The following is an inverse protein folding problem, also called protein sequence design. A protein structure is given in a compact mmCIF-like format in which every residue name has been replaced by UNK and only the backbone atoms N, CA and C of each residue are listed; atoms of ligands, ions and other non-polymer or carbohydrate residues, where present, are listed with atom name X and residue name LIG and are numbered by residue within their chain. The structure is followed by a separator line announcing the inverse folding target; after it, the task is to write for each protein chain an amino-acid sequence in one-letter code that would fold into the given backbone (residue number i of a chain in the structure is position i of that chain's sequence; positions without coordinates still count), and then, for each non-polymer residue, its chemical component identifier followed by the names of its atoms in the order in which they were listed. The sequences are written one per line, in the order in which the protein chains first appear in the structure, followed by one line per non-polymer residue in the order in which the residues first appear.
data_IF_948545327909
#
_entry.id   IF_948545327909
#
_cell.length_a   1.000
_cell.length_b   1.000
_cell.length_c   1.000
_cell.angle_alpha   90.00
_cell.angle_beta   90.00
_cell.angle_gamma   90.00
#
_symmetry.space_group_name_H-M   'P 1'
#
loop_
_entity.id
_entity.type
_entity.pdbx_description
1 polymer ?
#
# COMPACT_ATOMS: atom_id res chain seq x y z
N UNK A 1 -35.97 -36.58 4.82
CA UNK A 1 -34.78 -35.76 5.20
C UNK A 1 -35.02 -34.65 6.11
N UNK A 2 -34.02 -34.88 7.18
CA UNK A 2 -34.39 -33.53 8.44
C UNK A 2 -33.34 -32.56 7.42
N UNK A 3 -33.89 -31.17 7.63
CA UNK A 3 -33.22 -29.91 7.22
C UNK A 3 -31.81 -29.73 8.05
N UNK A 4 -30.76 -29.68 7.68
CA UNK A 4 -29.57 -29.35 7.87
C UNK A 4 -29.45 -28.25 9.02
N UNK A 5 -30.41 -27.22 9.19
CA UNK A 5 -30.63 -26.74 10.41
C UNK A 5 -31.54 -27.65 11.60
N UNK A 6 -32.62 -28.63 11.38
CA UNK A 6 -32.80 -30.00 12.63
C UNK A 6 -32.20 -30.41 12.66
N UNK A 7 -30.34 -30.64 12.03
CA UNK A 7 -28.98 -31.08 12.71
C UNK A 7 -28.59 -30.67 12.97
N UNK A 8 -28.68 -29.28 13.48
CA UNK A 8 -27.98 -28.31 14.34
C UNK A 8 -26.09 -28.54 12.79
N UNK A 9 -26.35 -28.65 11.83
CA UNK A 9 -25.35 -28.62 10.68
C UNK A 9 -25.50 -27.24 10.25
N UNK A 10 -24.32 -26.31 10.31
CA UNK A 10 -24.72 -24.82 9.90
C UNK A 10 -24.07 -25.09 8.59
N UNK A 11 -24.32 -25.77 7.12
CA UNK A 11 -24.53 -25.75 6.31
C UNK A 11 -25.00 -25.53 5.34
N UNK A 12 -24.68 -24.58 4.07
CA UNK A 12 -25.68 -23.77 3.32
C UNK A 12 -26.05 -24.83 2.51
N UNK A 13 -27.34 -25.95 2.38
CA UNK A 13 -27.69 -26.73 1.32
C UNK A 13 -27.92 -26.49 -0.08
N UNK A 14 -27.23 -27.51 -0.87
CA UNK A 14 -27.34 -27.81 -2.20
C UNK A 14 -28.59 -27.76 -2.77
N UNK A 15 -28.83 -27.00 -4.08
CA UNK A 15 -30.14 -27.01 -4.70
C UNK A 15 -30.44 -28.32 -5.70
N UNK A 16 -31.34 -28.78 -5.03
CA UNK A 16 -32.08 -30.33 -5.49
C UNK A 16 -31.59 -29.53 -7.60
N UNK A 17 -30.87 -30.90 -7.97
CA UNK A 17 -30.96 -31.16 -9.79
C UNK A 17 -31.54 -32.10 -10.01
N UNK A 18 -32.62 -32.11 -10.85
CA UNK A 18 -33.59 -32.78 -11.88
C UNK A 18 -33.08 -33.57 -12.59
N UNK A 19 -33.64 -34.55 -12.86
CA UNK A 19 -33.14 -35.80 -13.68
C UNK A 19 -32.56 -34.89 -15.16
N UNK A 20 -32.79 -33.78 -15.64
CA UNK A 20 -32.09 -33.38 -16.92
C UNK A 20 -31.07 -32.68 -16.80
N UNK A 21 -31.00 -31.74 -15.75
CA UNK A 21 -29.67 -31.26 -15.23
C UNK A 21 -28.95 -32.15 -14.77
N UNK A 22 -28.83 -33.33 -13.94
CA UNK A 22 -28.10 -33.99 -13.99
C UNK A 22 -27.34 -35.14 -14.68
N UNK A 23 -28.95 -35.17 -15.71
CA UNK A 23 -27.56 -35.65 -17.20
C UNK A 23 -27.02 -34.86 -18.02
N UNK A 24 -27.09 -33.14 -18.34
CA UNK A 24 -26.52 -32.80 -18.90
C UNK A 24 -24.96 -32.65 -17.96
N UNK A 25 -25.10 -32.49 -16.46
CA UNK A 25 -23.44 -31.94 -16.08
C UNK A 25 -22.79 -33.86 -15.95
N UNK A 26 -23.25 -34.52 -16.24
CA UNK A 26 -22.95 -36.07 -16.32
C UNK A 26 -21.76 -36.26 -17.70
N UNK A 27 -22.56 -35.03 -18.77
CA UNK A 27 -21.93 -35.33 -19.94
C UNK A 27 -20.59 -34.18 -20.05
N UNK A 28 -20.88 -33.53 -19.15
CA UNK A 28 -19.46 -32.50 -18.82
C UNK A 28 -20.16 -31.14 -19.47
N UNK A 29 -21.40 -30.78 -19.21
CA UNK A 29 -22.16 -30.04 -19.52
C UNK A 29 -22.45 -29.03 -18.60
N UNK A 30 -22.18 -27.52 -18.35
CA UNK A 30 -22.08 -26.63 -17.35
C UNK A 30 -23.50 -26.26 -17.45
N UNK A 31 -24.05 -26.59 -15.78
CA UNK A 31 -25.54 -25.81 -16.23
C UNK A 31 -25.55 -24.93 -14.77
N UNK A 32 -26.79 -23.69 -14.96
CA UNK A 32 -26.50 -22.89 -14.10
C UNK A 32 -26.82 -23.45 -12.33
N UNK A 33 -27.57 -24.42 -12.47
CA UNK A 33 -27.86 -25.21 -10.79
C UNK A 33 -26.78 -26.31 -10.60
N UNK A 34 -25.81 -26.27 -11.58
CA UNK A 34 -24.59 -27.15 -11.17
C UNK A 34 -23.52 -25.94 -10.75
N UNK A 35 -23.43 -24.69 -11.45
CA UNK A 35 -22.38 -23.66 -11.08
C UNK A 35 -22.66 -23.31 -9.71
N UNK A 36 -24.25 -23.14 -9.36
CA UNK A 36 -24.66 -22.56 -8.23
C UNK A 36 -24.47 -23.83 -7.29
N UNK A 37 -24.29 -24.63 -7.55
CA UNK A 37 -24.04 -26.02 -6.77
C UNK A 37 -22.48 -26.14 -6.31
N UNK A 38 -21.93 -26.08 -7.21
CA UNK A 38 -20.68 -25.77 -7.15
C UNK A 38 -19.70 -24.73 -6.26
N UNK A 39 -20.78 -23.28 -6.45
CA UNK A 39 -20.69 -22.38 -5.82
C UNK A 39 -20.64 -22.27 -3.90
N UNK A 40 -22.12 -23.28 -4.25
CA UNK A 40 -22.15 -23.67 -2.16
C UNK A 40 -21.32 -24.53 -1.83
N UNK A 41 -20.79 -25.78 -2.50
CA UNK A 41 -19.84 -26.23 -2.14
C UNK A 41 -18.47 -25.20 -1.48
N UNK A 42 -18.09 -24.48 -2.78
CA UNK A 42 -16.58 -24.06 -2.77
C UNK A 42 -17.18 -23.15 -1.06
N UNK A 43 -18.46 -22.52 -0.84
CA UNK A 43 -18.99 -21.44 0.08
C UNK A 43 -18.56 -22.39 1.57
N UNK A 44 -19.34 -23.62 1.62
CA UNK A 44 -19.23 -24.77 2.61
C UNK A 44 -17.56 -24.83 3.11
N UNK A 45 -16.86 -25.50 2.19
CA UNK A 45 -15.69 -25.73 2.51
C UNK A 45 -14.91 -24.27 3.08
N UNK A 46 -15.36 -22.99 2.62
CA UNK A 46 -14.36 -21.97 3.23
C UNK A 46 -15.13 -21.77 4.92
N UNK A 47 -16.35 -21.59 4.60
CA UNK A 47 -16.48 -22.01 6.12
C UNK A 47 -15.92 -22.97 6.58
N UNK A 48 -15.83 -24.30 6.29
CA UNK A 48 -15.43 -25.62 7.26
C UNK A 48 -13.59 -25.18 7.72
N UNK A 49 -13.03 -24.77 6.61
CA UNK A 49 -12.02 -23.74 7.23
C UNK A 49 -11.28 -23.15 7.89
N UNK A 50 -12.68 -21.78 7.57
CA UNK A 50 -12.62 -20.57 8.89
C UNK A 50 -13.03 -21.48 10.15
N UNK A 51 -13.78 -22.21 10.21
CA UNK A 51 -14.42 -23.34 11.57
C UNK A 51 -13.09 -23.74 12.30
N UNK A 52 -12.15 -24.53 11.46
CA UNK A 52 -11.18 -24.75 11.47
C UNK A 52 -9.83 -23.84 12.40
N UNK A 53 -10.06 -22.90 11.63
CA UNK A 53 -8.39 -21.32 11.78
C UNK A 53 -9.66 -21.05 13.00
N UNK A 54 -10.61 -21.06 13.71
CA UNK A 54 -10.95 -20.60 14.69
C UNK A 54 -10.89 -21.42 15.94
N UNK A 55 -11.15 -22.43 15.79
CA UNK A 55 -10.97 -23.74 16.73
C UNK A 55 -9.34 -23.30 17.22
N UNK A 56 -8.44 -23.92 16.08
CA UNK A 56 -7.11 -23.42 16.01
C UNK A 56 -6.71 -22.60 17.39
N UNK A 57 -7.60 -20.88 16.62
CA UNK A 57 -7.22 -19.65 17.96
C UNK A 57 -7.56 -19.86 18.82
N UNK A 58 -8.61 -20.67 18.80
CA UNK A 58 -8.99 -20.70 20.62
C UNK A 58 -8.32 -21.89 21.13
N UNK A 59 -7.71 -22.60 20.98
CA UNK A 59 -6.91 -23.33 21.49
C UNK A 59 -5.86 -22.73 21.51
N UNK A 60 -4.90 -21.94 20.69
CA UNK A 60 -3.85 -21.23 20.54
C UNK A 60 -3.85 -20.33 21.96
N UNK A 61 -5.17 -19.55 22.18
CA UNK A 61 -5.28 -18.03 23.06
C UNK A 61 -5.39 -19.02 24.25
N UNK A 62 -6.06 -20.24 24.35
CA UNK A 62 -5.98 -20.62 25.91
C UNK A 62 -4.50 -21.26 26.25
N UNK A 63 -4.09 -22.28 25.66
CA UNK A 63 -2.45 -21.93 25.58
C UNK A 63 -1.76 -21.09 25.99
N UNK A 64 -1.47 -19.92 25.39
CA UNK A 64 -0.89 -18.42 25.70
C UNK A 64 -1.85 -17.93 27.13
N UNK A 65 -2.93 -18.35 27.45
CA UNK A 65 -3.36 -17.80 28.48
C UNK A 65 -2.95 -18.52 29.94
N UNK A 66 -2.32 -20.21 29.34
CA UNK A 66 -2.16 -20.78 30.33
C UNK A 66 -0.78 -20.49 30.58
N UNK A 67 0.55 -20.51 29.50
CA UNK A 67 1.78 -20.19 29.96
C UNK A 67 1.83 -18.50 30.64
N UNK A 68 0.86 -17.90 29.98
CA UNK A 68 0.83 -16.23 30.90
C UNK A 68 0.85 -16.23 32.17
N UNK A 69 -0.37 -17.30 32.58
CA UNK A 69 -0.48 -17.69 34.07
C UNK A 69 0.25 -18.23 34.87
N UNK A 70 1.31 -19.16 34.25
CA UNK A 70 2.79 -19.60 34.78
C UNK A 70 3.69 -18.40 34.82
N UNK A 71 3.55 -17.75 33.79
CA UNK A 71 5.05 -16.96 34.19
C UNK A 71 4.59 -15.67 35.02
N UNK A 72 3.23 -15.20 35.12
CA UNK A 72 2.44 -14.50 36.16
C UNK A 72 2.65 -14.95 37.50
N UNK A 73 2.43 -16.36 37.75
CA UNK A 73 2.82 -16.82 39.09
C UNK A 73 3.91 -17.13 39.43
N UNK A 74 4.90 -16.57 38.76
CA UNK A 74 6.32 -16.82 38.52
C UNK A 74 7.11 -15.59 38.89
N UNK A 75 6.49 -14.93 38.50
CA UNK A 75 6.63 -13.28 38.81
C UNK A 75 5.96 -11.90 39.62
N UNK A 76 4.96 -12.46 40.48
CA UNK A 76 4.06 -11.72 40.72
C UNK A 76 5.05 -10.16 41.43
N UNK A 77 6.00 -10.34 41.51
CA UNK A 77 6.90 -8.40 41.70
C UNK A 77 6.91 -7.55 40.47
N UNK A 78 6.54 -8.62 39.20
CA UNK A 78 6.84 -8.12 37.83
C UNK A 78 5.02 -7.73 37.28
N UNK A 79 4.08 -7.82 37.81
CA UNK A 79 2.87 -7.32 37.51
C UNK A 79 2.67 -6.18 37.26
N UNK A 80 2.82 -4.90 37.35
CA UNK A 80 2.64 -3.82 37.59
C UNK A 80 3.47 -3.55 35.88
N UNK A 81 3.91 -3.56 34.90
CA UNK A 81 4.70 -3.52 34.12
C UNK A 81 4.46 -4.76 32.72
N UNK A 82 3.57 -5.66 32.97
CA UNK A 82 3.84 -6.85 31.61
C UNK A 82 2.65 -6.47 30.99
N UNK A 83 3.53 -5.89 29.76
CA UNK A 83 2.57 -5.33 28.55
C UNK A 83 1.84 -6.76 27.85
N UNK A 84 0.40 -6.04 27.50
CA UNK A 84 -0.93 -6.78 27.44
C UNK A 84 -0.45 -7.95 26.18
N UNK A 85 -0.87 -9.00 26.13
CA UNK A 85 -1.00 -9.95 25.14
C UNK A 85 -1.65 -9.55 23.98
N UNK A 86 -0.92 -9.52 22.93
CA UNK A 86 -1.84 -9.36 21.59
C UNK A 86 -3.14 -10.53 20.92
N UNK A 87 -2.71 -11.64 21.76
CA UNK A 87 -3.93 -12.43 21.43
C UNK A 87 -5.26 -11.86 21.89
N UNK A 88 -5.15 -11.81 23.64
CA UNK A 88 -6.04 -10.77 24.21
C UNK A 88 -6.77 -9.30 23.36
N UNK A 89 -6.00 -9.05 23.39
CA UNK A 89 -5.86 -7.66 22.41
C UNK A 89 -6.73 -7.80 21.40
N UNK A 90 -6.69 -8.73 20.44
CA UNK A 90 -7.04 -9.05 19.08
C UNK A 90 -8.83 -9.37 19.14
N UNK A 91 -8.94 -10.35 20.28
CA UNK A 91 -9.95 -10.72 20.77
C UNK A 91 -10.90 -9.37 20.97
N UNK A 92 -10.19 -8.85 21.72
CA UNK A 92 -10.60 -7.47 22.41
C UNK A 92 -11.24 -6.71 21.61
N UNK A 93 -10.55 -6.25 20.07
CA UNK A 93 -11.02 -6.14 18.93
C UNK A 93 -11.95 -6.14 18.27
N UNK A 94 -12.29 -7.73 18.27
CA UNK A 94 -13.23 -8.04 17.37
C UNK A 94 -14.75 -7.87 18.55
N UNK A 95 -14.64 -8.01 19.94
CA UNK A 95 -15.63 -7.62 20.37
C UNK A 95 -16.46 -6.25 20.45
N UNK A 96 -14.81 -5.30 20.47
CA UNK A 96 -15.51 -4.07 19.92
C UNK A 96 -16.21 -4.22 17.97
N UNK A 97 -15.38 -4.74 17.61
CA UNK A 97 -16.05 -4.55 16.09
C UNK A 97 -17.30 -5.11 16.13
N UNK A 98 -17.94 -6.33 16.65
CA UNK A 98 -19.30 -6.81 17.31
C UNK A 98 -19.84 -5.96 17.39
N UNK A 99 -19.70 -4.59 18.78
CA UNK A 99 -20.69 -3.82 19.18
C UNK A 99 -20.55 -2.62 18.12
N UNK A 100 -20.10 -2.39 17.50
CA UNK A 100 -19.88 -0.98 16.48
C UNK A 100 -20.94 -1.82 15.71
N UNK A 101 -21.11 -3.23 15.22
CA UNK A 101 -22.50 -3.37 14.13
C UNK A 101 -23.60 -3.96 15.01
N UNK A 102 -23.98 -3.66 16.08
CA UNK A 102 -25.05 -3.77 17.02
C UNK A 102 -25.93 -3.47 16.32
N UNK A 103 -26.32 -2.27 15.73
CA UNK A 103 -27.15 -1.45 14.77
C UNK A 103 -27.25 -2.19 13.15
N UNK A 104 -26.41 -2.64 13.00
CA UNK A 104 -26.48 -3.09 11.31
C UNK A 104 -27.74 -4.15 11.16
N UNK A 105 -28.05 -4.71 9.95
CA UNK A 105 -28.59 -5.10 9.27
C UNK A 105 -28.64 -7.09 9.72
N UNK A 106 -28.87 -8.27 10.06
CA UNK A 106 -28.54 -9.51 10.56
C UNK A 106 -27.52 -10.00 9.21
N UNK A 107 -27.92 -9.63 7.65
CA UNK A 107 -27.16 -10.29 7.00
C UNK A 107 -25.77 -9.14 7.24
N UNK A 108 -25.36 -8.09 7.48
CA UNK A 108 -24.41 -7.34 7.38
C UNK A 108 -23.58 -7.46 8.93
N UNK A 109 -24.68 -7.88 10.08
CA UNK A 109 -23.56 -8.69 10.85
C UNK A 109 -22.93 -9.94 10.61
N UNK A 110 -23.59 -10.54 10.05
CA UNK A 110 -23.11 -12.23 9.56
C UNK A 110 -21.66 -11.58 8.58
N UNK A 111 -21.94 -11.22 7.84
CA UNK A 111 -21.26 -10.91 6.76
C UNK A 111 -20.19 -9.78 7.62
N UNK A 112 -19.68 -9.06 8.31
CA UNK A 112 -19.04 -8.21 8.85
C UNK A 112 -18.26 -9.21 10.13
N UNK A 113 -18.82 -10.08 10.74
CA UNK A 113 -18.39 -11.09 11.45
C UNK A 113 -17.61 -11.83 10.90
N UNK A 114 -17.80 -12.26 9.64
CA UNK A 114 -17.08 -13.62 9.03
C UNK A 114 -15.91 -12.76 8.13
N UNK A 115 -15.69 -11.74 7.67
CA UNK A 115 -14.62 -10.84 7.42
C UNK A 115 -14.08 -10.30 8.35
N UNK A 116 -14.54 -9.98 9.82
CA UNK A 116 -13.22 -9.89 10.95
C UNK A 116 -12.70 -10.76 11.38
N UNK A 117 -13.86 -12.29 11.74
CA UNK A 117 -12.37 -13.66 11.89
C UNK A 117 -11.58 -13.81 10.75
N UNK A 118 -11.80 -13.67 9.70
CA UNK A 118 -10.83 -14.21 8.57
C UNK A 118 -9.55 -12.89 8.77
N UNK A 119 -9.85 -11.80 8.87
CA UNK A 119 -8.95 -11.16 9.14
C UNK A 119 -7.71 -11.02 10.35
N UNK A 120 -8.68 -11.50 11.30
CA UNK A 120 -7.50 -11.11 12.62
C UNK A 120 -7.46 -12.71 12.94
N UNK A 121 -8.02 -13.85 12.19
CA UNK A 121 -7.66 -15.43 12.03
C UNK A 121 -5.98 -15.09 11.58
N UNK A 122 -6.15 -14.41 10.12
CA UNK A 122 -4.68 -14.30 9.57
C UNK A 122 -3.69 -13.30 9.97
N UNK A 123 -4.68 -12.42 10.87
CA UNK A 123 -3.16 -11.83 12.02
C UNK A 123 -2.36 -12.50 13.00
N UNK A 124 -3.28 -13.75 13.54
CA UNK A 124 -3.03 -14.19 14.91
C UNK A 124 -2.02 -15.40 13.87
N UNK A 125 -2.27 -15.81 12.69
CA UNK A 125 -0.94 -16.55 12.03
C UNK A 125 -0.04 -16.14 11.84
N UNK A 126 0.36 -14.82 11.65
CA UNK A 126 1.32 -13.74 11.69
C UNK A 126 2.41 -13.58 12.59
N UNK A 127 1.28 -13.35 13.82
CA UNK A 127 1.80 -13.11 15.23
C UNK A 127 2.50 -14.75 15.72
N UNK A 128 1.61 -15.33 15.75
CA UNK A 128 2.50 -16.71 16.12
C UNK A 128 3.67 -17.29 15.22
N UNK A 129 3.39 -17.22 13.75
CA UNK A 129 5.07 -17.32 12.71
C UNK A 129 5.94 -16.55 13.32
N UNK A 130 5.86 -15.52 13.38
CA UNK A 130 7.12 -14.25 13.91
C UNK A 130 7.48 -14.23 15.40
N UNK A 131 6.47 -15.21 16.43
CA UNK A 131 6.58 -15.25 17.34
C UNK A 131 6.47 -14.08 18.54
N UNK A 132 5.85 -13.20 18.01
CA UNK A 132 5.32 -11.96 18.38
C UNK A 132 4.11 -11.83 19.39
N UNK A 133 4.50 -11.87 21.08
CA UNK A 133 2.73 -12.21 21.94
C UNK A 133 2.84 -10.94 22.72
N UNK A 134 3.68 -9.79 22.69
CA UNK A 134 3.38 -8.57 23.17
C UNK A 134 3.17 -7.60 22.68
N UNK A 135 2.99 -6.36 22.52
CA UNK A 135 2.76 -5.18 22.08
C UNK A 135 4.38 -4.57 22.30
N UNK A 136 5.21 -4.41 23.31
CA UNK A 136 6.84 -4.44 22.29
C UNK A 136 7.42 -5.42 21.79
N UNK A 137 7.45 -6.57 21.50
CA UNK A 137 7.64 -7.00 20.42
C UNK A 137 7.25 -6.48 18.76
N UNK A 138 5.70 -6.25 19.12
CA UNK A 138 5.77 -6.19 17.62
C UNK A 138 6.27 -4.72 17.45
N UNK A 139 6.15 -3.64 18.57
CA UNK A 139 6.80 -2.22 18.07
C UNK A 139 8.05 -2.12 17.50
N UNK A 140 8.73 -2.81 18.20
CA UNK A 140 10.08 -3.51 18.24
C UNK A 140 10.69 -4.02 16.73
N UNK A 141 9.93 -5.12 16.13
CA UNK A 141 9.65 -5.51 14.95
C UNK A 141 9.57 -5.03 13.84
N UNK A 142 7.71 -3.46 14.00
CA UNK A 142 7.61 -2.93 13.03
C UNK A 142 8.51 -1.82 13.42
N UNK A 143 9.60 -1.21 14.05
CA UNK A 143 10.44 0.13 14.24
C UNK A 143 11.39 -0.91 12.94
N UNK A 144 12.11 -2.22 13.12
CA UNK A 144 13.48 -2.58 12.59
C UNK A 144 13.16 -2.89 11.34
N UNK A 145 11.48 -3.25 10.63
CA UNK A 145 11.36 -3.71 9.65
C UNK A 145 10.80 -1.97 8.92
N UNK A 146 10.55 -0.87 9.15
CA UNK A 146 10.31 0.33 9.04
C UNK A 146 11.84 0.80 8.94
N UNK A 147 12.83 0.63 9.30
CA UNK A 147 13.98 1.11 9.10
C UNK A 147 14.95 0.60 8.10
N UNK A 148 14.73 -0.72 8.04
CA UNK A 148 15.10 -1.40 6.61
C UNK A 148 14.35 -1.07 5.37
N UNK A 149 13.17 -0.31 5.45
CA UNK A 149 12.10 -0.07 4.35
C UNK A 149 12.56 1.17 4.16
N UNK A 150 12.79 2.11 4.75
CA UNK A 150 13.70 3.59 4.85
C UNK A 150 15.05 3.46 4.20
N UNK A 151 16.06 2.81 4.95
CA UNK A 151 17.54 2.68 4.32
C UNK A 151 17.51 2.11 2.70
N UNK A 152 16.25 1.17 2.10
CA UNK A 152 16.14 0.62 0.88
C UNK A 152 15.62 2.27 -0.05
N UNK A 153 14.95 2.92 0.56
CA UNK A 153 14.41 3.96 -0.12
C UNK A 153 15.30 5.09 -0.05
N UNK A 154 16.33 5.25 0.48
CA UNK A 154 17.33 6.28 0.52
C UNK A 154 18.41 5.38 -0.28
N UNK A 155 18.51 4.29 0.08
CA UNK A 155 20.05 3.95 -1.73
C UNK A 155 19.27 3.90 -2.99
N UNK A 156 17.80 4.24 -2.79
CA UNK A 156 16.63 3.84 -4.17
C UNK A 156 16.80 5.85 -4.90
N UNK A 157 17.49 6.45 -3.60
CA UNK A 157 17.38 8.06 -3.85
C UNK A 157 18.78 8.12 -4.57
N UNK A 158 19.73 7.81 -3.77
CA UNK A 158 21.11 7.82 -4.19
C UNK A 158 21.44 7.14 -5.38
N UNK A 159 20.86 5.78 -6.31
CA UNK A 159 20.47 5.66 -7.04
C UNK A 159 20.03 6.34 -7.93
N UNK A 160 19.22 6.97 -7.98
CA UNK A 160 18.18 7.75 -8.85
C UNK A 160 18.71 9.02 -9.08
N UNK A 161 19.53 9.89 -7.89
CA UNK A 161 20.56 10.81 -7.83
C UNK A 161 21.53 10.56 -9.00
N UNK A 162 22.22 9.18 -8.88
CA UNK A 162 23.10 8.76 -9.89
C UNK A 162 22.90 9.13 -11.04
N UNK A 163 21.97 8.37 -11.53
CA UNK A 163 21.15 8.19 -12.67
C UNK A 163 20.92 9.48 -13.28
N UNK A 164 20.20 10.19 -12.84
CA UNK A 164 20.14 11.89 -13.23
C UNK A 164 21.43 12.60 -13.40
N UNK A 165 22.24 12.10 -12.69
CA UNK A 165 23.83 12.85 -12.95
C UNK A 165 24.61 12.37 -13.96
N UNK A 166 24.53 11.14 -14.03
CA UNK A 166 24.92 10.19 -15.55
C UNK A 166 24.40 11.05 -16.53
N UNK A 167 23.21 11.08 -16.82
CA UNK A 167 22.14 11.75 -18.08
C UNK A 167 22.64 13.45 -18.20
N UNK A 168 22.74 13.50 -16.75
CA UNK A 168 23.08 15.31 -17.13
C UNK A 168 24.52 15.69 -18.06
N UNK A 169 25.91 14.68 -17.70
CA UNK A 169 26.77 14.61 -17.80
C UNK A 169 27.10 14.27 -19.28
N UNK A 170 26.22 13.20 -19.64
CA UNK A 170 25.95 12.52 -21.34
C UNK A 170 25.10 13.59 -21.72
N UNK A 171 24.24 14.56 -21.68
CA UNK A 171 23.54 15.24 -22.43
C UNK A 171 24.58 16.68 -22.45
N UNK A 172 25.40 17.02 -21.24
CA UNK A 172 26.45 18.22 -21.72
C UNK A 172 27.72 17.98 -22.55
N UNK A 173 28.03 16.45 -22.49
CA UNK A 173 28.77 16.34 -23.49
C UNK A 173 28.49 16.41 -24.69
N UNK A 174 27.44 15.72 -25.05
CA UNK A 174 27.18 16.12 -26.31
C UNK A 174 26.60 17.14 -27.37
N UNK A 175 26.04 18.22 -26.24
CA UNK A 175 25.99 19.69 -26.28
C UNK A 175 27.34 20.46 -26.59
N UNK A 176 28.23 19.86 -25.92
CA UNK A 176 29.30 20.29 -26.15
C UNK A 176 30.05 20.16 -27.29
N UNK A 177 30.04 18.45 -27.59
CA UNK A 177 30.04 18.04 -28.46
C UNK A 177 29.87 18.74 -30.11
N UNK A 178 28.53 19.01 -29.90
CA UNK A 178 27.73 19.88 -30.86
C UNK A 178 28.77 20.85 -31.22
N UNK A 179 28.96 21.87 -30.35
CA UNK A 179 29.00 23.35 -29.92
C UNK A 179 30.85 23.52 -30.36
N UNK A 180 31.51 22.73 -29.98
CA UNK A 180 33.04 22.61 -30.16
C UNK A 180 33.79 23.14 -30.81
N UNK A 181 33.26 22.79 -32.86
CA UNK A 181 33.96 23.48 -33.88
C UNK A 181 33.46 25.02 -33.50
N UNK A 182 32.35 25.81 -33.02
CA UNK A 182 32.00 27.02 -32.77
C UNK A 182 33.23 27.64 -31.78
N UNK A 183 33.21 27.14 -31.17
CA UNK A 183 34.20 27.17 -29.55
C UNK A 183 35.76 27.26 -30.14
N UNK A 184 36.45 26.30 -30.50
CA UNK A 184 37.48 25.92 -31.07
C UNK A 184 37.84 27.54 -31.97
N UNK A 185 36.87 27.95 -32.79
CA UNK A 185 37.54 28.93 -33.76
C UNK A 185 37.10 30.02 -32.96
N UNK A 186 36.48 30.26 -32.28
CA UNK A 186 36.43 31.27 -31.38
C UNK A 186 37.52 31.60 -30.41
N UNK A 187 38.06 30.64 -30.06
CA UNK A 187 39.70 30.37 -29.05
C UNK A 187 40.88 31.09 -30.08
N UNK A 188 40.35 30.47 -31.33
CA UNK A 188 42.13 31.01 -32.02
C UNK A 188 41.34 31.98 -32.48
N UNK A 189 40.69 33.14 -33.02
CA UNK A 189 40.68 34.28 -32.92
C UNK A 189 41.59 35.32 -31.95
N UNK A 190 42.70 35.70 -32.59
CA UNK A 190 43.45 36.71 -31.71
C UNK A 190 43.11 38.19 -32.06
N UNK A 191 42.12 38.25 -33.11
CA UNK A 191 42.27 39.68 -33.12
C UNK A 191 40.69 39.90 -32.37
N UNK A 192 40.58 41.15 -31.27
CA UNK A 192 39.60 41.17 -30.42
C UNK A 192 38.12 41.69 -31.10
N UNK A 193 38.34 42.52 -32.17
CA UNK A 193 37.26 43.16 -33.16
C UNK A 193 36.40 41.79 -33.92
N UNK A 194 37.52 41.03 -34.47
CA UNK A 194 37.03 39.66 -35.19
C UNK A 194 36.15 38.77 -33.91
N UNK A 195 36.60 38.86 -33.07
CA UNK A 195 36.29 37.67 -31.83
C UNK A 195 34.76 38.15 -31.29
N UNK A 196 34.91 39.48 -31.07
CA UNK A 196 33.38 40.37 -30.52
C UNK A 196 32.63 39.85 -32.02
N UNK A 197 32.91 40.29 -33.17
CA UNK A 197 31.44 39.99 -34.14
C UNK A 197 31.62 38.64 -34.30
N UNK A 198 32.35 37.39 -33.90
CA UNK A 198 31.85 36.26 -34.26
C UNK A 198 31.73 36.02 -33.05
N UNK A 199 31.14 36.05 -32.12
CA UNK A 199 30.47 35.84 -30.87
C UNK A 199 29.28 36.77 -31.05
N UNK A 200 28.90 37.79 -31.57
CA UNK A 200 27.25 38.19 -31.91
C UNK A 200 27.30 37.05 -32.93
N UNK A 201 27.26 36.89 -33.92
CA UNK A 201 27.47 35.48 -34.63
C UNK A 201 26.75 34.59 -34.42
N UNK A 202 27.65 34.17 -33.55
CA UNK A 202 27.40 32.59 -33.07
C UNK A 202 27.40 32.73 -31.41
N UNK A 203 26.64 33.32 -31.05
CA UNK A 203 25.97 33.83 -29.43
C UNK A 203 25.23 32.59 -28.94
N UNK A 204 24.17 32.10 -29.87
CA UNK A 204 23.49 30.78 -28.59
C UNK A 204 24.48 29.76 -29.08
N UNK A 205 25.43 29.28 -29.99
CA UNK A 205 26.41 28.16 -29.91
C UNK A 205 27.35 28.24 -28.99
N UNK A 206 28.16 29.93 -28.47
CA UNK A 206 28.66 29.63 -27.58
C UNK A 206 28.24 29.76 -26.55
N UNK A 207 27.13 30.40 -26.07
CA UNK A 207 26.55 30.06 -25.42
C UNK A 207 25.68 28.71 -24.53
N UNK A 208 25.28 28.27 -25.36
CA UNK A 208 25.13 26.58 -25.15
C UNK A 208 26.46 25.85 -24.76
N UNK A 209 27.49 25.97 -25.30
CA UNK A 209 28.77 25.35 -25.11
C UNK A 209 29.41 25.80 -23.70
N UNK A 210 29.44 26.91 -23.24
CA UNK A 210 29.63 27.50 -22.02
C UNK A 210 28.66 26.73 -20.73
N UNK A 211 27.32 26.35 -21.45
CA UNK A 211 26.34 26.05 -20.37
C UNK A 211 26.86 24.86 -19.95
N UNK A 212 26.65 23.91 -21.11
CA UNK A 212 27.37 23.10 -21.15
C UNK A 212 28.21 22.31 -20.55
N UNK A 213 29.71 23.34 -20.59
CA UNK A 213 30.80 23.17 -20.19
C UNK A 213 30.56 23.51 -18.29
N UNK A 214 29.64 24.62 -17.96
CA UNK A 214 30.06 24.60 -16.52
C UNK A 214 29.40 23.49 -15.62
N UNK A 215 27.83 22.87 -16.46
CA UNK A 215 27.16 21.79 -16.00
C UNK A 215 28.38 20.70 -15.80
N UNK A 216 29.40 20.29 -16.71
CA UNK A 216 30.50 19.35 -16.67
C UNK A 216 30.86 19.50 -15.62
N UNK A 217 31.82 20.70 -15.71
CA UNK A 217 32.43 20.95 -14.05
C UNK A 217 31.72 20.48 -12.92
N UNK A 218 30.42 21.53 -12.66
CA UNK A 218 29.53 21.12 -11.50
C UNK A 218 29.39 20.01 -11.22
N UNK A 219 29.95 18.93 -12.12
CA UNK A 219 28.86 17.25 -11.81
C UNK A 219 30.58 16.65 -11.92
N UNK A 220 32.11 17.40 -11.90
CA UNK A 220 33.29 16.70 -11.29
C UNK A 220 33.45 16.30 -12.89
N UNK A 221 33.26 16.24 -13.85
CA UNK A 221 33.29 15.93 -15.33
C UNK A 221 34.05 16.53 -16.51
N UNK A 222 34.76 16.36 -17.28
CA UNK A 222 35.88 17.01 -18.41
C UNK A 222 35.09 16.43 -19.68
N UNK A 223 35.86 17.37 -20.70
CA UNK A 223 35.25 17.04 -22.01
C UNK A 223 36.24 15.61 -22.24
N UNK A 224 36.97 14.40 -21.76
CA UNK A 224 37.31 13.47 -22.44
C UNK A 224 36.88 12.32 -21.12
N UNK A 225 35.99 12.47 -20.26
CA UNK A 225 34.97 11.39 -19.89
C UNK A 225 34.62 10.59 -20.71
N UNK A 226 34.89 9.30 -20.11
CA UNK A 226 34.46 7.84 -20.68
C UNK A 226 33.17 7.75 -20.69
N UNK A 227 32.26 8.16 -22.01
CA UNK A 227 31.23 7.94 -21.86
C UNK A 227 30.55 6.37 -22.02
N UNK A 228 31.40 5.76 -22.24
CA UNK A 228 30.90 3.87 -22.15
C UNK A 228 30.91 3.42 -20.69
N UNK A 229 31.97 4.21 -20.04
CA UNK A 229 31.95 3.77 -18.74
C UNK A 229 30.62 4.18 -18.02
N UNK A 230 30.38 5.67 -18.72
CA UNK A 230 29.24 6.08 -17.91
C UNK A 230 27.51 5.45 -18.01
N UNK A 231 27.67 5.01 -19.53
CA UNK A 231 26.95 4.15 -19.96
C UNK A 231 26.52 2.95 -19.20
N UNK A 232 27.87 2.41 -18.58
CA UNK A 232 27.93 0.92 -18.20
C UNK A 232 27.42 0.82 -16.46
N UNK A 233 27.99 2.36 -16.22
CA UNK A 233 27.37 2.82 -14.44
C UNK A 233 25.96 2.89 -14.77
N UNK A 234 25.49 3.71 -15.64
CA UNK A 234 23.96 3.88 -15.40
C UNK A 234 23.02 2.55 -15.61
N UNK A 235 23.23 1.67 -16.69
CA UNK A 235 22.80 0.19 -16.62
C UNK A 235 22.40 -0.40 -15.44
N UNK A 236 24.12 -0.52 -14.45
CA UNK A 236 24.33 -1.48 -13.54
C UNK A 236 23.52 -0.96 -12.48
N UNK A 237 23.02 0.61 -12.55
CA UNK A 237 22.71 1.89 -11.30
C UNK A 237 20.96 1.33 -11.37
N UNK A 238 20.33 1.30 -13.05
CA UNK A 238 19.39 0.92 -13.42
C UNK A 238 19.00 -0.44 -13.12
N UNK A 239 19.80 -1.77 -12.78
CA UNK A 239 19.76 -3.44 -12.28
C UNK A 239 19.10 -2.83 -10.61
N UNK A 240 20.05 -2.58 -10.37
CA UNK A 240 20.07 -2.22 -8.86
C UNK A 240 18.69 -1.38 -7.88
N UNK A 241 18.73 -0.44 -9.25
CA UNK A 241 17.19 0.52 -8.50
C UNK A 241 16.02 -0.29 -8.93
N UNK A 242 16.13 -1.40 -9.58
CA UNK A 242 14.88 -2.29 -10.33
C UNK A 242 15.08 -3.20 -8.83
N UNK A 243 16.06 -4.08 -8.65
CA UNK A 243 16.12 -4.84 -7.39
C UNK A 243 15.73 -4.55 -6.20
N UNK A 244 15.82 -3.00 -5.98
CA UNK A 244 15.48 -2.43 -4.41
C UNK A 244 14.20 -2.02 -4.53
N UNK A 245 13.85 -1.79 -5.75
CA UNK A 245 12.24 -2.02 -5.49
C UNK A 245 11.23 -2.96 -5.28
N UNK A 246 11.98 -3.81 -5.81
CA UNK A 246 11.51 -5.31 -5.65
C UNK A 246 11.74 -5.78 -4.02
N UNK A 247 12.92 -5.27 -3.25
CA UNK A 247 13.04 -5.76 -1.92
C UNK A 247 12.01 -4.74 -1.42
N UNK A 248 12.20 -3.28 -1.42
CA UNK A 248 10.56 -2.56 -1.10
C UNK A 248 9.59 -3.03 -1.18
N UNK A 249 8.72 -3.61 -1.93
CA UNK A 249 7.46 -4.24 -2.11
C UNK A 249 7.45 -5.28 -1.20
N UNK A 250 8.35 -6.34 -0.99
CA UNK A 250 8.53 -7.36 -0.35
C UNK A 250 8.30 -6.98 1.48
N UNK A 251 9.28 -5.88 1.68
CA UNK A 251 9.56 -5.43 3.02
C UNK A 251 7.98 -4.71 3.22
N UNK A 252 6.96 -4.06 2.13
CA UNK A 252 6.39 -3.16 2.61
C UNK A 252 4.93 -4.54 2.37
N UNK A 253 5.34 -5.17 2.01
CA UNK A 253 4.18 -6.26 2.16
C UNK A 253 4.08 -6.70 3.22
N UNK A 254 5.27 -7.27 4.01
CA UNK A 254 5.72 -7.36 5.47
C UNK A 254 5.17 -6.39 6.46
N UNK A 255 5.13 -5.07 6.00
CA UNK A 255 4.75 -4.20 7.61
C UNK A 255 3.45 -3.90 7.35
N UNK A 256 2.93 -4.27 6.26
CA UNK A 256 1.56 -3.96 6.43
C UNK A 256 0.65 -5.07 7.08
N UNK A 257 0.77 -6.05 7.63
CA UNK A 257 0.03 -6.84 8.55
C UNK A 257 -0.02 -6.50 9.82
N UNK A 258 1.88 -5.93 9.99
CA UNK A 258 2.22 -5.38 11.37
C UNK A 258 1.81 -4.23 11.76
N UNK A 259 1.20 -3.10 10.52
CA UNK A 259 0.73 -1.94 10.83
C UNK A 259 -1.08 -1.91 11.13
N UNK A 260 -1.68 -3.16 10.51
CA UNK A 260 -2.78 -3.57 10.43
C UNK A 260 -3.04 -3.82 12.05
N UNK A 261 -2.40 -4.94 12.70
CA UNK A 261 -2.46 -5.14 14.11
C UNK A 261 -2.43 -4.34 15.23
N UNK A 262 -1.51 -3.28 14.72
CA UNK A 262 -0.69 -2.24 15.66
C UNK A 262 -1.96 -1.32 15.88
N UNK A 263 -2.63 -0.84 14.78
CA UNK A 263 -3.57 -0.13 14.30
C UNK A 263 -5.23 -0.36 15.05
N UNK A 264 -5.20 -1.93 15.29
CA UNK A 264 -6.20 -2.52 15.96
C UNK A 264 -6.08 -2.45 17.41
N UNK A 265 -5.16 -3.08 17.96
CA UNK A 265 -4.79 -2.43 18.99
C UNK A 265 -4.49 -1.32 19.84
N UNK A 266 -4.43 -0.78 19.05
CA UNK A 266 -4.25 1.00 19.24
C UNK A 266 -5.94 1.83 19.85
N UNK A 267 -6.88 0.75 18.98
CA UNK A 267 -8.03 1.07 18.64
C UNK A 267 -8.83 0.38 20.30
N UNK A 268 -8.08 -0.80 20.76
CA UNK A 268 -8.42 -1.03 22.09
C UNK A 268 -7.86 -0.45 23.20
N UNK A 269 -6.27 -0.25 23.04
CA UNK A 269 -6.61 0.57 24.01
C UNK A 269 -6.71 2.02 24.59
N UNK A 270 -6.63 3.03 23.47
CA UNK A 270 -7.25 4.39 23.49
C UNK A 270 -8.75 4.88 22.36
N UNK A 271 -9.87 3.76 22.97
CA UNK A 271 -10.63 3.91 21.75
C UNK A 271 -11.00 5.92 21.90
N UNK A 272 -10.98 6.88 22.56
CA UNK A 272 -11.59 8.03 23.08
C UNK A 272 -10.46 8.88 21.72
N UNK A 273 -9.34 8.57 21.57
CA UNK A 273 -8.41 9.18 20.35
C UNK A 273 -8.69 9.05 19.06
N UNK A 274 -9.49 7.64 18.95
CA UNK A 274 -9.76 7.22 17.44
C UNK A 274 -10.81 7.88 17.13
N UNK A 275 -11.91 8.53 17.92
CA UNK A 275 -13.42 9.33 17.60
C UNK A 275 -12.89 10.45 16.74
N UNK A 276 -12.31 11.31 16.61
CA UNK A 276 -11.90 12.24 15.99
C UNK A 276 -11.55 12.12 14.15
N UNK A 277 -11.29 10.54 13.82
CA UNK A 277 -11.27 10.70 12.61
C UNK A 277 -12.01 9.43 12.56
N UNK A 278 -13.66 9.94 12.48
CA UNK A 278 -14.54 9.09 11.43
C UNK A 278 -14.38 9.34 9.99
N UNK A 279 -14.15 7.87 9.64
CA UNK A 279 -14.50 8.13 8.10
C UNK A 279 -15.58 8.68 7.62
N UNK A 280 -14.81 9.81 6.91
CA UNK A 280 -16.32 10.00 6.11
C UNK A 280 -17.52 9.25 5.49
N UNK A 281 -18.86 9.05 6.10
CA UNK A 281 -19.36 8.00 5.71
C UNK A 281 -19.12 7.62 4.33
N UNK A 282 -18.83 6.58 3.93
CA UNK A 282 -18.71 5.99 2.45
C UNK A 282 -20.24 6.13 2.10
N UNK A 283 -20.99 7.30 1.11
CA UNK A 283 -21.81 7.57 0.86
C UNK A 283 -22.15 6.54 0.14
N UNK A 284 -23.24 5.96 0.05
CA UNK A 284 -23.22 4.90 -1.33
C UNK A 284 -23.55 5.48 -2.36
N UNK A 285 -22.81 5.01 -3.78
CA UNK A 285 -22.78 6.01 -5.24
C UNK A 285 -24.41 6.60 -5.02
N UNK A 286 -25.09 5.93 -5.24
CA UNK A 286 -26.78 6.61 -5.07
C UNK A 286 -26.78 8.04 -3.97
N UNK A 287 -26.20 7.92 -2.97
CA UNK A 287 -26.52 9.04 -2.27
C UNK A 287 -25.45 10.00 -2.76
N UNK A 288 -24.24 9.82 -3.01
CA UNK A 288 -23.44 10.46 -3.96
C UNK A 288 -23.88 11.67 -4.43
N UNK A 289 -24.65 10.84 -5.68
CA UNK A 289 -25.30 11.02 -6.98
C UNK A 289 -26.31 11.87 -6.63
N UNK A 290 -27.43 11.64 -5.33
CA UNK A 290 -28.54 12.53 -5.09
C UNK A 290 -28.18 13.84 -3.79
N UNK A 291 -26.71 13.90 -3.67
CA UNK A 291 -26.32 15.02 -2.80
C UNK A 291 -25.40 16.39 -4.15
N UNK A 292 -24.92 15.48 -5.18
CA UNK A 292 -24.36 16.41 -6.31
C UNK A 292 -26.05 16.71 -6.90
N UNK A 293 -27.07 16.06 -7.05
CA UNK A 293 -27.96 16.65 -7.99
C UNK A 293 -28.72 17.74 -6.92
N UNK A 294 -28.61 17.66 -5.78
CA UNK A 294 -29.46 18.65 -4.82
C UNK A 294 -28.32 19.81 -4.62
N UNK A 295 -26.91 20.18 -4.78
CA UNK A 295 -26.06 21.10 -4.67
C UNK A 295 -26.45 21.67 -6.00
N UNK A 296 -26.23 20.54 -7.13
CA UNK A 296 -27.04 21.49 -8.88
C UNK A 296 -27.58 22.10 -8.73
N UNK A 297 -29.04 21.63 -8.21
CA UNK A 297 -30.37 23.07 -8.08
C UNK A 297 -30.15 23.53 -7.24
N UNK A 298 -29.50 23.93 -5.90
CA UNK A 298 -29.12 25.08 -5.23
C UNK A 298 -28.22 26.03 -6.08
N UNK A 299 -27.16 25.48 -6.87
CA UNK A 299 -26.37 26.72 -7.54
C UNK A 299 -27.90 26.98 -8.42
N UNK A 300 -28.41 26.48 -9.24
CA UNK A 300 -29.16 26.99 -10.01
C UNK A 300 -30.45 28.25 -9.52
N UNK A 301 -30.95 28.06 -8.39
CA UNK A 301 -31.51 28.76 -7.31
C UNK A 301 -30.96 30.04 -7.30
N UNK A 302 -29.67 30.12 -7.26
CA UNK A 302 -28.69 31.43 -6.95
C UNK A 302 -29.28 32.79 -7.73
N UNK A 303 -30.23 33.78 -6.97
CA UNK A 303 -30.68 34.66 -7.86
C UNK A 303 -29.61 35.66 -8.66
N UNK A 304 -29.95 35.88 -10.31
CA UNK A 304 -28.96 36.53 -10.82
C UNK A 304 -29.06 37.81 -10.24
N UNK A 305 -28.07 38.52 -9.69
CA UNK A 305 -27.53 39.76 -9.16
C UNK A 305 -27.86 41.19 -10.41
N UNK A 306 -28.65 41.53 -10.92
CA UNK A 306 -28.90 42.48 -12.08
C UNK A 306 -28.21 43.50 -11.84
N UNK A 307 -26.85 43.76 -12.72
CA UNK A 307 -26.18 45.01 -13.10
C UNK A 307 -26.59 45.93 -13.18
N UNK A 308 -26.56 47.25 -12.01
CA UNK A 308 -27.05 48.25 -12.15
C UNK A 308 -26.15 48.81 -13.54
N UNK A 309 -26.69 49.29 -14.32
CA UNK A 309 -25.47 50.45 -15.04
C UNK A 309 -25.74 51.65 -14.61
N UNK A 310 -24.70 52.21 -13.73
CA UNK A 310 -24.23 53.98 -13.70
C UNK A 310 -23.97 54.29 -15.00
N UNK A 311 -25.09 55.17 -15.44
CA UNK A 311 -24.31 56.25 -16.76
C UNK A 311 -24.28 57.23 -15.53
N UNK A 312 -22.98 58.10 -15.63
CA UNK A 312 -22.47 59.49 -14.78
C UNK A 312 -21.01 59.65 -15.40
#
# INVERSE_FOLDING_TARGET
MRSYERQGLDIIPTVHMGTAVSALERKGIATNIGNLNRDIKAANRMMNAIRSTIKNLRDWIADILEATKEVLAENEAAKKNASPNLAVLLRDYLNLRKAERSEWSRYGQQKGTTDDLKTISQATVYLQRHELFTLEDLDIALQGVSEKATAIREDMQTAANRMKAITTIQNAVADCEKHKAVHDKYIKIGWKIRKEAYAESHKDELTAFNKAYRTLKKHGGDLNVDLKALQKEYDDLKISHTNLKAQLAAVNEELKPMKDIRYWVGKVLSPEQTATKQPEPKHSLKERLLYEQEQKKQVQKAPKQKKQDMEL
#
